data_IF_203328689224
#
_entry.id   IF_203328689224
#
_cell.length_a   1.000
_cell.length_b   1.000
_cell.length_c   1.000
_cell.angle_alpha   90.00
_cell.angle_beta   90.00
_cell.angle_gamma   90.00
#
_symmetry.space_group_name_H-M   'P 1'
#
loop_
_entity.id
_entity.type
_entity.pdbx_description
1 polymer ?
#
# COMPACT_ATOMS: atom_id res chain seq x y z
N UNK A 1 1.65 26.13 18.68
CA UNK A 1 1.56 25.42 17.08
C UNK A 1 2.33 24.39 17.99
N UNK A 2 1.56 23.24 17.84
CA UNK A 2 1.81 21.66 18.32
C UNK A 2 2.35 21.05 17.03
N UNK A 3 3.96 21.23 17.03
CA UNK A 3 4.89 20.04 16.09
C UNK A 3 4.84 19.31 16.71
N UNK A 4 3.91 17.83 16.00
CA UNK A 4 4.07 16.30 16.96
C UNK A 4 5.61 15.70 16.66
N UNK A 5 6.28 16.20 17.19
CA UNK A 5 7.87 15.88 17.19
C UNK A 5 7.57 14.42 17.42
N UNK A 6 8.23 13.20 16.01
CA UNK A 6 7.59 11.82 16.33
C UNK A 6 8.94 11.73 17.08
N UNK A 7 8.94 10.62 18.39
CA UNK A 7 10.25 10.72 19.47
C UNK A 7 11.36 10.12 18.40
N UNK A 8 12.20 10.71 18.75
CA UNK A 8 13.76 10.37 18.47
C UNK A 8 13.94 9.07 17.92
N UNK A 9 13.89 8.12 19.08
CA UNK A 9 13.66 6.64 18.63
C UNK A 9 12.66 5.87 17.54
N UNK A 10 11.86 6.81 17.29
CA UNK A 10 11.17 6.35 15.63
C UNK A 10 11.81 7.24 14.46
N UNK A 11 12.83 7.44 14.64
CA UNK A 11 13.20 8.49 13.18
C UNK A 11 14.04 7.53 12.38
N UNK A 12 14.83 6.30 12.65
CA UNK A 12 15.19 5.27 11.83
C UNK A 12 14.68 4.01 12.79
N UNK A 13 13.29 3.46 11.73
CA UNK A 13 13.04 2.67 11.74
C UNK A 13 13.35 1.44 10.65
N UNK A 14 13.60 0.28 10.86
CA UNK A 14 13.38 -0.98 9.89
C UNK A 14 12.27 -0.94 8.76
N UNK A 15 12.71 -1.20 7.93
CA UNK A 15 11.64 -1.89 7.61
C UNK A 15 10.84 -3.09 7.78
N UNK A 16 9.67 -2.84 8.44
CA UNK A 16 9.07 -4.38 8.79
C UNK A 16 7.49 -4.17 8.57
N UNK A 17 7.23 -5.06 7.87
CA UNK A 17 5.85 -5.77 7.52
C UNK A 17 5.37 -6.16 9.21
N UNK A 18 4.17 -4.80 9.59
CA UNK A 18 3.43 -5.54 10.78
C UNK A 18 2.43 -5.88 10.34
N UNK A 19 1.76 -6.12 9.44
CA UNK A 19 0.31 -6.77 9.20
C UNK A 19 0.67 -6.94 7.69
N UNK A 20 0.67 -8.34 7.51
CA UNK A 20 0.89 -9.03 5.48
C UNK A 20 -0.21 -8.61 5.03
N UNK A 21 -0.29 -8.41 4.04
CA UNK A 21 -1.38 -8.36 2.89
C UNK A 21 -1.97 -9.63 2.95
N UNK A 22 -2.99 -9.90 2.69
CA UNK A 22 -4.03 -10.68 3.11
C UNK A 22 -3.96 -11.07 1.81
N UNK A 23 -4.79 -12.55 1.39
CA UNK A 23 -5.67 -13.14 0.38
C UNK A 23 -6.64 -12.28 0.04
N UNK A 24 -7.23 -11.26 -0.87
CA UNK A 24 -7.97 -11.23 -1.20
C UNK A 24 -8.74 -11.58 -2.09
N UNK A 25 -9.96 -12.12 -2.41
CA UNK A 25 -10.59 -12.75 -3.24
C UNK A 25 -11.42 -11.57 -3.89
N UNK A 26 -11.28 -11.17 -5.37
CA UNK A 26 -12.39 -10.11 -5.69
C UNK A 26 -13.40 -10.55 -6.84
N UNK A 27 -14.31 -10.38 -6.88
CA UNK A 27 -15.38 -10.62 -7.91
C UNK A 27 -15.21 -9.71 -9.27
N UNK A 28 -15.07 -9.96 -10.55
CA UNK A 28 -14.94 -9.31 -12.07
C UNK A 28 -15.83 -8.03 -11.58
N UNK A 29 -15.57 -7.43 -11.98
CA UNK A 29 -16.17 -6.10 -12.13
C UNK A 29 -16.28 -5.52 -10.80
N UNK A 30 -15.72 -5.58 -9.62
CA UNK A 30 -15.94 -5.15 -8.25
C UNK A 30 -14.46 -4.64 -8.00
N UNK A 31 -14.46 -3.46 -7.79
CA UNK A 31 -12.77 -2.53 -6.95
C UNK A 31 -12.47 -3.89 -5.75
N UNK A 32 -11.13 -3.53 -5.53
CA UNK A 32 -10.46 -4.72 -4.45
C UNK A 32 -9.54 -3.34 -3.88
N UNK A 33 -9.75 -3.53 -2.31
CA UNK A 33 -8.83 -2.59 -1.93
C UNK A 33 -7.94 -3.55 -0.66
N UNK A 34 -6.56 -3.56 -1.12
CA UNK A 34 -5.49 -4.09 -0.50
C UNK A 34 -5.17 -3.50 1.00
N UNK A 35 -5.40 -3.70 1.68
CA UNK A 35 -4.54 -3.12 2.90
C UNK A 35 -3.33 -3.67 3.21
N UNK A 36 -2.23 -3.03 4.10
CA UNK A 36 -1.14 -3.56 4.69
C UNK A 36 -0.63 -2.75 5.56
N UNK A 37 0.15 -3.67 6.45
CA UNK A 37 0.62 -2.08 7.41
C UNK A 37 1.98 -3.12 7.47
N UNK A 38 3.14 -1.14 7.06
CA UNK A 38 4.62 -1.57 6.81
C UNK A 38 4.92 -0.49 7.90
N UNK A 39 5.78 -0.44 8.34
CA UNK A 39 6.45 0.37 9.47
C UNK A 39 8.36 0.33 8.69
N UNK A 40 8.75 1.80 8.56
CA UNK A 40 9.53 1.96 7.92
C UNK A 40 9.95 3.78 7.89
N UNK A 41 11.08 3.76 8.28
CA UNK A 41 11.62 5.39 8.22
C UNK A 41 13.37 5.62 8.08
N UNK A 42 13.92 6.57 7.17
CA UNK A 42 12.76 6.97 6.27
C UNK A 42 11.53 6.33 4.93
N UNK A 43 10.81 7.10 4.51
CA UNK A 43 9.20 6.17 4.21
C UNK A 43 9.98 5.06 2.71
N UNK A 44 9.82 4.16 3.13
CA UNK A 44 10.39 3.10 2.35
C UNK A 44 9.40 3.20 1.00
N UNK A 45 10.08 2.24 -0.38
CA UNK A 45 9.34 2.46 -1.64
C UNK A 45 8.67 1.27 -1.67
N UNK A 46 7.30 1.41 -2.30
CA UNK A 46 6.80 0.34 -2.15
C UNK A 46 6.56 -0.17 -3.53
N UNK A 47 6.25 -1.04 -4.08
CA UNK A 47 6.10 -1.74 -5.21
C UNK A 47 4.84 -3.09 -5.31
N UNK A 48 4.00 -2.72 -5.65
CA UNK A 48 3.58 -3.86 -5.99
C UNK A 48 3.26 -4.83 -7.12
N UNK A 49 3.13 -6.21 -6.98
CA UNK A 49 3.19 -7.18 -7.92
C UNK A 49 2.01 -8.06 -7.75
N UNK A 50 1.39 -8.40 -9.55
CA UNK A 50 0.55 -8.63 -9.79
C UNK A 50 0.96 -9.91 -10.34
N UNK A 51 1.21 -11.20 -10.34
CA UNK A 51 1.15 -12.58 -10.85
C UNK A 51 3.28 -12.16 -10.61
N UNK A 52 3.25 -11.73 -10.02
CA UNK A 52 5.54 -12.01 -10.26
C UNK A 52 6.04 -10.73 -10.95
N UNK A 53 4.76 -10.18 -11.34
CA UNK A 53 5.13 -8.55 -12.65
C UNK A 53 5.22 -7.13 -11.57
N UNK A 54 6.07 -6.48 -11.59
CA UNK A 54 5.96 -4.90 -11.01
C UNK A 54 4.38 -4.46 -11.60
N UNK A 55 3.57 -4.14 -10.42
CA UNK A 55 2.18 -3.79 -11.08
C UNK A 55 2.52 -1.56 -10.88
N UNK A 56 2.38 -1.06 -12.27
CA UNK A 56 2.75 0.20 -12.32
C UNK A 56 1.42 0.92 -11.84
N UNK A 57 1.52 1.82 -11.58
CA UNK A 57 0.52 2.76 -10.77
C UNK A 57 0.24 3.77 -11.99
N UNK A 58 -1.42 3.33 -12.07
CA UNK A 58 -2.01 3.86 -13.15
C UNK A 58 -3.24 4.49 -12.80
N UNK A 59 -4.47 4.51 -13.47
CA UNK A 59 -5.70 5.29 -13.07
C UNK A 59 -6.29 3.97 -12.59
N UNK A 60 -6.05 2.82 -12.93
CA UNK A 60 -6.60 1.81 -12.00
C UNK A 60 -6.31 0.76 -10.92
N UNK A 61 -4.43 1.71 -10.50
CA UNK A 61 -4.36 1.26 -9.55
C UNK A 61 -3.10 2.33 -8.91
N UNK A 62 -4.50 2.69 -7.33
CA UNK A 62 -4.04 3.75 -6.86
C UNK A 62 -3.17 2.81 -5.62
N UNK A 63 -1.78 3.49 -5.32
CA UNK A 63 -1.35 3.37 -4.02
C UNK A 63 -1.18 4.81 -3.22
N UNK A 64 -1.61 4.12 -1.31
CA UNK A 64 -1.75 5.59 -0.69
C UNK A 64 -1.03 5.18 0.57
N UNK A 65 -0.28 5.73 1.50
CA UNK A 65 0.70 4.91 2.56
C UNK A 65 0.34 6.11 3.31
N UNK A 66 -0.17 6.02 4.34
CA UNK A 66 -0.64 6.69 5.66
C UNK A 66 0.73 6.44 6.34
N UNK A 67 1.43 7.29 6.87
CA UNK A 67 2.29 7.22 7.31
C UNK A 67 2.33 7.71 8.63
N UNK A 68 1.00 8.56 9.73
CA UNK A 68 0.79 8.57 11.36
C UNK A 68 -0.08 6.76 11.33
N UNK A 69 -0.43 6.06 10.50
CA UNK A 69 -0.86 4.92 11.05
C UNK A 69 -0.26 3.47 10.09
N UNK A 70 1.00 3.97 9.96
CA UNK A 70 1.90 2.91 8.71
C UNK A 70 1.03 2.08 8.01
N UNK A 71 0.27 2.48 7.43
CA UNK A 71 -1.10 2.08 6.51
C UNK A 71 -0.92 2.41 5.27
N UNK A 72 0.04 1.23 4.85
CA UNK A 72 -0.22 1.12 2.93
C UNK A 72 -1.68 0.57 2.49
N UNK A 73 -2.37 1.18 1.35
CA UNK A 73 -3.59 0.85 0.74
C UNK A 73 -3.36 0.83 -0.44
N UNK A 74 -3.73 -0.58 -1.56
CA UNK A 74 -3.90 -0.22 -3.00
C UNK A 74 -5.18 -0.36 -2.71
N UNK A 75 -5.78 0.38 -3.93
CA UNK A 75 -7.00 0.42 -4.66
C UNK A 75 -6.94 -0.02 -6.06
N UNK A 76 -7.94 -1.21 -6.28
CA UNK A 76 -7.81 -1.69 -7.75
C UNK A 76 -9.46 -1.44 -8.50
N UNK A 77 -9.72 -0.22 -8.96
CA UNK A 77 -11.23 0.62 -9.51
C UNK A 77 -11.54 -0.16 -10.17
N UNK A 78 -11.24 -0.96 -11.38
CA UNK A 78 -11.79 -1.88 -12.68
C UNK A 78 -11.41 -3.43 -12.65
N UNK A 79 -12.21 -4.15 -12.66
CA UNK A 79 -12.02 -5.68 -13.36
C UNK A 79 -12.72 -5.93 -14.39
N UNK A 80 -11.93 -4.94 -15.78
CA UNK A 80 -12.85 -5.07 -17.17
C UNK A 80 -12.10 -6.03 -17.85
N UNK A 81 -12.65 -6.96 -18.78
CA UNK A 81 -12.03 -8.30 -19.71
C UNK A 81 -12.14 -6.96 -21.04
N UNK A 82 -11.69 -5.78 -20.93
CA UNK A 82 -11.76 -4.81 -22.18
C UNK A 82 -10.50 -4.60 -22.54
N UNK A 83 -9.31 -4.35 -22.11
CA UNK A 83 -8.04 -4.25 -22.63
C UNK A 83 -8.00 -5.40 -23.55
N UNK A 84 -8.81 -5.00 -24.84
CA UNK A 84 -8.54 -5.23 -26.20
C UNK A 84 -8.16 -7.01 -26.81
#
# INVERSE_FOLDING_TARGET
>A
VNQQHVPENEQNLPLEVIIPLKLAVAQEGQPVILTTKIRGRPVPQFTWLRNNQPLMESTRFQTQYDFPSETLVLEISDIWPHDS
#
